data_IF_898724083591
#
_entry.id   IF_898724083591
#
_cell.length_a   1.000
_cell.length_b   1.000
_cell.length_c   1.000
_cell.angle_alpha   90.00
_cell.angle_beta   90.00
_cell.angle_gamma   90.00
#
_symmetry.space_group_name_H-M   'P 1'
#
loop_
_entity.id
_entity.type
_entity.pdbx_description
1 polymer ?
#
# COMPACT_ATOMS: atom_id res chain seq x y z
N UNK A 1 -7.64 1.96 2.28
CA UNK A 1 -7.67 1.36 3.07
C UNK A 1 -8.39 2.71 3.80
N UNK A 2 -9.19 3.45 3.38
CA UNK A 2 -10.08 4.05 4.27
C UNK A 2 -11.17 4.49 2.66
N UNK A 3 -12.43 4.63 3.31
CA UNK A 3 -13.34 5.14 2.63
C UNK A 3 -13.30 7.15 2.11
N UNK A 4 -14.04 7.32 1.38
CA UNK A 4 -14.47 9.25 1.53
C UNK A 4 -14.82 9.28 2.93
N UNK A 5 -14.33 10.37 3.45
CA UNK A 5 -14.90 10.97 4.66
C UNK A 5 -15.06 10.28 6.13
N UNK A 6 -13.68 8.65 6.08
CA UNK A 6 -13.53 8.29 7.16
C UNK A 6 -11.92 8.98 7.36
N UNK A 7 -11.32 9.74 8.70
CA UNK A 7 -9.96 9.57 9.16
C UNK A 7 -9.77 8.46 9.61
N UNK A 8 -7.98 8.33 8.76
CA UNK A 8 -6.94 7.42 9.40
C UNK A 8 -5.50 8.12 9.51
N UNK A 9 -4.46 7.58 10.09
CA UNK A 9 -3.49 8.25 9.81
C UNK A 9 -2.41 7.52 9.09
N UNK A 10 -1.65 8.08 8.12
CA UNK A 10 -0.97 6.88 6.86
C UNK A 10 0.54 7.41 7.47
N UNK A 11 1.27 6.57 7.62
CA UNK A 11 2.73 6.98 8.52
C UNK A 11 3.61 5.93 7.40
N UNK A 12 5.04 6.30 7.88
CA UNK A 12 5.91 5.16 7.36
C UNK A 12 7.20 5.12 8.50
N UNK A 13 7.91 3.87 8.83
CA UNK A 13 8.86 4.02 9.71
C UNK A 13 10.18 5.12 9.47
N UNK A 14 10.31 4.86 8.23
CA UNK A 14 11.92 5.83 7.49
C UNK A 14 11.25 7.14 6.74
N UNK A 15 12.04 7.76 7.05
CA UNK A 15 11.63 9.39 6.33
C UNK A 15 11.50 9.48 4.57
N UNK A 16 12.56 8.38 4.14
CA UNK A 16 12.85 8.45 3.17
C UNK A 16 11.72 7.41 2.31
N UNK A 17 11.15 7.02 3.01
CA UNK A 17 10.04 6.12 2.50
C UNK A 17 8.98 6.49 2.54
N UNK A 18 8.47 7.39 3.47
CA UNK A 18 7.68 8.11 3.72
C UNK A 18 7.25 9.41 2.45
N UNK A 19 8.52 9.97 2.35
CA UNK A 19 8.91 10.88 1.17
C UNK A 19 8.19 10.78 -0.06
N UNK A 20 8.68 9.30 -0.64
CA UNK A 20 8.62 8.50 -1.86
C UNK A 20 6.97 8.08 -1.77
N UNK A 21 6.28 7.65 -0.95
CA UNK A 21 4.88 7.31 -0.90
C UNK A 21 4.08 8.79 -1.21
N UNK A 22 4.32 10.16 -0.90
CA UNK A 22 3.61 10.97 -1.83
C UNK A 22 3.71 11.13 -3.01
N UNK A 23 5.07 10.74 -3.66
CA UNK A 23 5.00 10.76 -5.21
C UNK A 23 5.35 12.53 -5.67
N UNK A 24 6.28 13.25 -4.78
CA UNK A 24 6.29 14.38 -4.69
C UNK A 24 6.61 14.97 -6.74
N UNK A 25 6.15 15.98 -6.99
CA UNK A 25 6.81 16.05 -8.78
C UNK A 25 8.31 16.71 -7.84
N UNK A 26 8.87 17.02 -9.23
CA UNK A 26 10.60 18.06 -9.36
C UNK A 26 10.02 19.52 -8.56
N UNK A 27 11.08 19.95 -7.79
CA UNK A 27 11.04 21.80 -7.16
C UNK A 27 9.58 21.61 -6.12
N UNK A 28 9.29 20.59 -5.62
CA UNK A 28 7.92 20.84 -4.05
C UNK A 28 8.80 20.50 -3.06
N UNK A 29 8.24 21.25 -2.38
CA UNK A 29 8.85 21.32 -0.78
C UNK A 29 8.17 20.51 -0.40
N UNK A 30 8.32 18.83 0.08
CA UNK A 30 7.93 18.09 1.32
C UNK A 30 7.92 18.25 2.72
N UNK A 31 6.98 18.52 4.05
CA UNK A 31 7.05 18.05 4.75
C UNK A 31 6.98 17.44 5.73
N UNK A 32 7.85 17.12 6.68
CA UNK A 32 7.39 15.66 7.18
C UNK A 32 8.09 15.92 8.79
N UNK A 33 7.30 15.12 9.82
CA UNK A 33 7.79 14.62 11.22
C UNK A 33 7.42 13.61 11.99
N UNK A 34 7.81 13.02 12.64
CA UNK A 34 8.09 12.26 13.30
C UNK A 34 6.82 12.04 14.77
N UNK A 35 6.65 10.49 15.05
CA UNK A 35 5.48 10.37 15.88
C UNK A 35 5.65 9.26 16.43
N UNK A 36 5.59 9.41 17.79
CA UNK A 36 5.50 7.74 18.87
C UNK A 36 4.32 7.82 19.03
N UNK A 37 4.06 6.74 19.37
CA UNK A 37 2.98 6.07 20.05
C UNK A 37 2.82 6.35 22.12
N UNK A 38 1.75 6.84 22.20
CA UNK A 38 1.83 7.25 23.67
C UNK A 38 1.52 5.75 24.29
N UNK A 39 0.88 4.50 23.78
CA UNK A 39 0.04 3.58 24.23
C UNK A 39 0.72 2.56 23.39
N UNK A 40 0.56 1.24 24.01
CA UNK A 40 0.82 -0.11 22.87
C UNK A 40 -0.54 0.07 21.80
N UNK A 41 -0.10 -0.11 20.37
CA UNK A 41 -1.28 -0.43 19.77
C UNK A 41 -1.43 -1.97 19.23
N UNK A 42 -2.21 -2.78 18.83
CA UNK A 42 -2.60 -4.15 17.78
C UNK A 42 -2.73 -3.56 16.90
N UNK A 43 -1.07 -4.09 16.38
CA UNK A 43 -0.90 -3.74 14.68
C UNK A 43 -0.86 -5.11 13.93
N UNK A 44 -1.92 -5.68 13.10
CA UNK A 44 -1.21 -6.96 12.29
C UNK A 44 -0.09 -6.35 11.31
N UNK A 45 0.93 -6.84 11.03
CA UNK A 45 1.80 -6.66 10.34
C UNK A 45 2.47 -7.88 9.03
N UNK A 46 1.74 -7.45 8.25
CA UNK A 46 2.05 -8.50 6.79
C UNK A 46 3.31 -8.55 6.26
N UNK A 47 4.44 -7.48 6.74
CA UNK A 47 5.68 -7.88 6.24
C UNK A 47 6.30 -9.07 7.00
N UNK A 48 5.88 -9.26 8.47
CA UNK A 48 6.19 -9.94 9.24
C UNK A 48 5.49 -11.76 8.84
N UNK A 49 4.75 -11.48 8.26
CA UNK A 49 3.68 -12.54 8.02
C UNK A 49 4.22 -13.30 6.90
N UNK A 50 5.02 -12.31 5.54
CA UNK A 50 5.67 -12.72 4.49
C UNK A 50 6.81 -13.25 5.17
N UNK A 51 7.57 -12.64 6.15
CA UNK A 51 9.11 -13.33 6.48
C UNK A 51 8.73 -14.89 7.43
N UNK A 52 7.61 -14.65 8.03
CA UNK A 52 7.19 -16.14 9.01
C UNK A 52 7.03 -17.27 7.28
N UNK A 53 8.17 -17.85 6.68
CA UNK A 53 7.66 -18.55 5.94
C UNK A 53 7.42 -20.31 6.43
N UNK A 54 6.39 -20.19 7.67
CA UNK A 54 6.24 -21.29 8.32
C UNK A 54 6.14 -20.75 10.22
N UNK A 55 5.03 -19.82 10.07
CA UNK A 55 4.60 -20.66 11.82
C UNK A 55 4.18 -22.17 11.36
N UNK A 56 4.94 -23.09 11.78
CA UNK A 56 5.29 -24.66 11.52
C UNK A 56 4.15 -25.26 11.89
N UNK A 57 2.88 -25.38 10.63
CA UNK A 57 2.01 -25.51 10.69
C UNK A 57 2.56 -27.09 10.30
N UNK A 58 1.64 -27.51 11.67
CA UNK A 58 1.93 -29.12 11.37
C UNK A 58 0.97 -29.51 10.95
N UNK A 59 1.37 -30.29 10.38
CA UNK A 59 -0.28 -31.30 8.93
C UNK A 59 -0.69 -32.06 9.96
N UNK A 60 -0.72 -32.33 10.89
CA UNK A 60 -1.50 -33.30 11.97
C UNK A 60 -2.13 -32.20 13.38
N UNK A 61 -2.16 -30.91 13.06
CA UNK A 61 -2.75 -30.45 13.43
C UNK A 61 -4.64 -30.08 13.01
N UNK A 62 -5.39 -29.82 13.94
CA UNK A 62 -6.47 -30.05 13.38
C UNK A 62 -7.31 -29.19 12.19
N UNK A 63 -6.82 -28.03 12.59
CA UNK A 63 -7.07 -26.36 12.08
C UNK A 63 -6.23 -25.65 10.67
N UNK A 64 -5.09 -27.06 10.34
CA UNK A 64 -3.93 -27.05 9.15
C UNK A 64 -4.81 -25.94 7.88
N UNK A 65 -5.59 -27.04 7.30
CA UNK A 65 -6.47 -26.31 6.12
C UNK A 65 -7.11 -25.13 6.54
N UNK A 66 -7.39 -24.45 7.66
CA UNK A 66 -7.55 -23.41 7.75
C UNK A 66 -6.88 -21.70 8.06
N UNK A 67 -6.29 -22.55 8.98
CA UNK A 67 -4.06 -21.38 8.70
C UNK A 67 -3.86 -21.31 7.28
N UNK A 68 -3.87 -22.48 6.64
CA UNK A 68 -3.05 -22.29 5.50
C UNK A 68 -3.75 -21.43 4.66
N UNK A 69 -4.80 -21.46 4.31
CA UNK A 69 -6.10 -20.39 3.93
C UNK A 69 -5.69 -19.72 4.23
N UNK A 70 -5.83 -18.95 5.53
CA UNK A 70 -5.84 -17.90 6.06
C UNK A 70 -4.52 -17.06 5.79
N UNK A 71 -3.34 -17.77 5.85
CA UNK A 71 -1.81 -17.44 5.33
C UNK A 71 -2.07 -17.34 4.09
N UNK A 72 -2.52 -18.06 3.17
CA UNK A 72 -2.72 -17.26 1.68
C UNK A 72 -3.17 -16.27 1.02
N UNK A 73 -4.55 -15.64 1.75
CA UNK A 73 -5.49 -14.85 1.66
C UNK A 73 -4.55 -13.44 2.11
N UNK A 74 -4.05 -13.62 3.71
CA UNK A 74 -2.99 -12.43 4.15
C UNK A 74 -2.43 -12.28 3.06
N UNK A 75 -1.65 -13.00 2.66
CA UNK A 75 -0.34 -12.79 1.78
C UNK A 75 -1.02 -12.30 -0.10
N UNK A 76 -1.54 -12.54 -0.47
CA UNK A 76 -2.14 -12.36 -1.83
C UNK A 76 -2.94 -10.68 -0.89
N UNK A 77 -3.42 -10.39 0.10
CA UNK A 77 -4.19 -9.34 0.48
C UNK A 77 -3.02 -7.74 0.31
N UNK A 78 -2.00 -8.70 1.40
CA UNK A 78 -0.75 -7.93 1.68
C UNK A 78 -0.07 -7.08 -0.18
N UNK A 79 0.07 -8.30 -1.23
CA UNK A 79 0.40 -7.82 -2.50
C UNK A 79 -0.39 -6.79 -2.84
N UNK A 80 -1.47 -7.12 -2.63
CA UNK A 80 -3.22 -5.86 -2.78
C UNK A 80 -2.59 -4.60 -2.26
N UNK A 81 -2.26 -4.52 -1.33
CA UNK A 81 -2.39 -3.15 -0.37
C UNK A 81 -0.90 -2.58 -0.30
N UNK A 82 -0.15 -3.28 -0.85
CA UNK A 82 1.37 -2.81 -1.40
C UNK A 82 1.27 -2.04 -2.63
N UNK A 83 0.91 -3.07 -3.66
CA UNK A 83 0.83 -2.31 -5.04
C UNK A 83 -0.12 -1.24 -5.53
N UNK A 84 0.56 -0.24 -6.26
CA UNK A 84 -0.05 1.48 -6.96
C UNK A 84 -1.73 0.69 -6.94
N UNK A 85 -2.44 1.23 -6.97
CA UNK A 85 -3.59 1.45 -7.25
C UNK A 85 -3.40 2.47 -8.29
N UNK A 86 -3.75 1.23 -9.97
CA UNK A 86 -3.58 2.37 -11.09
C UNK A 86 -5.15 3.28 -11.17
N UNK A 87 -5.03 3.96 -12.04
CA UNK A 87 -6.44 4.67 -12.71
C UNK A 87 -7.40 3.80 -13.54
N UNK A 88 -8.72 3.63 -13.19
CA UNK A 88 -9.29 2.59 -13.49
C UNK A 88 -9.56 1.61 -12.79
N UNK A 89 -8.61 1.49 -11.70
CA UNK A 89 -8.68 0.25 -11.00
C UNK A 89 -9.26 1.03 -9.58
N UNK A 90 -10.18 1.42 -9.41
CA UNK A 90 -10.53 2.18 -8.40
C UNK A 90 -11.48 0.89 -7.11
N UNK A 91 -11.63 -0.19 -7.86
CA UNK A 91 -12.54 -1.35 -7.23
C UNK A 91 -11.43 -1.57 -5.99
N UNK A 92 -9.90 -1.81 -5.90
CA UNK A 92 -9.06 -2.23 -5.26
C UNK A 92 -9.09 -1.53 -4.05
N UNK A 93 -9.59 -0.29 -3.96
CA UNK A 93 -10.05 0.85 -2.64
C UNK A 93 -11.54 -0.07 -1.96
N UNK A 94 -11.95 -0.68 -2.82
CA UNK A 94 -13.19 -1.60 -1.70
C UNK A 94 -12.37 -2.46 -0.79
N UNK A 95 -11.82 -3.54 -1.91
CA UNK A 95 -11.29 -4.72 -1.05
C UNK A 95 -10.23 -4.10 0.19
N UNK A 96 -9.34 -2.88 0.01
CA UNK A 96 -8.79 -2.41 1.32
C UNK A 96 -9.24 -1.71 2.06
N UNK A 97 -10.87 -1.51 1.89
CA UNK A 97 -11.62 -0.65 2.88
C UNK A 97 -12.24 -1.98 3.81
N UNK A 98 -13.04 -2.71 2.93
CA UNK A 98 -13.67 -3.77 3.77
C UNK A 98 -12.59 -4.78 4.33
N UNK A 99 -11.55 -4.91 4.06
CA UNK A 99 -10.46 -5.59 5.50
C UNK A 99 -10.16 -4.87 6.53
N UNK A 100 -9.98 -3.24 6.23
CA UNK A 100 -9.55 -2.46 7.36
C UNK A 100 -10.99 -2.72 8.29
N UNK A 101 -12.42 -2.12 7.86
CA UNK A 101 -13.55 -2.48 8.10
C UNK A 101 -13.98 -3.84 8.86
N UNK A 102 -13.28 -5.15 8.69
CA UNK A 102 -13.30 -6.38 9.28
C UNK A 102 -12.60 -6.07 10.14
N UNK A 103 -10.89 -5.47 10.42
CA UNK A 103 -10.04 -5.81 11.35
C UNK A 103 -10.78 -5.02 12.39
N UNK A 104 -11.24 -3.95 12.14
CA UNK A 104 -11.54 -3.11 13.01
C UNK A 104 -12.59 -2.94 14.06
N UNK A 105 -13.50 -3.54 13.32
CA UNK A 105 -15.59 -3.85 13.88
C UNK A 105 -15.45 -5.38 14.40
N UNK A 106 -14.73 -6.19 13.04
CA UNK A 106 -15.67 -7.93 12.82
C UNK A 106 -14.63 -8.66 13.51
N UNK A 107 -13.03 -8.31 13.37
CA UNK A 107 -11.83 -9.48 14.02
C UNK A 107 -12.26 -9.23 15.52
N UNK A 108 -11.94 -10.10 16.21
CA UNK A 108 -12.12 -9.86 17.91
C UNK A 108 -10.84 -10.47 18.31
N UNK A 109 -9.68 -10.14 19.18
CA UNK A 109 -9.78 -8.11 19.48
C UNK A 109 -9.45 -7.79 18.82
N UNK A 110 -10.43 -6.28 18.15
CA UNK A 110 -9.92 -5.76 17.19
C UNK A 110 -8.73 -4.90 17.07
N UNK A 111 -8.00 -4.51 15.66
CA UNK A 111 -7.20 -4.40 15.33
C UNK A 111 -6.92 -2.57 15.50
N UNK A 112 -5.75 -1.98 15.97
CA UNK A 112 -5.35 -0.22 15.50
C UNK A 112 -4.86 0.21 14.67
N UNK A 113 -4.27 -1.36 13.64
CA UNK A 113 -3.39 -0.66 12.61
C UNK A 113 -3.12 -1.60 11.73
N UNK A 114 -2.54 -1.42 10.75
CA UNK A 114 -2.26 -2.15 9.72
C UNK A 114 -0.40 -1.64 9.42
N UNK A 115 0.19 -3.11 8.98
CA UNK A 115 1.94 -2.46 8.49
C UNK A 115 2.18 -3.22 7.48
N UNK A 116 2.62 -2.93 6.57
CA UNK A 116 2.58 -3.24 5.07
C UNK A 116 4.15 -2.68 4.31
N UNK A 117 4.72 -3.73 3.69
CA UNK A 117 6.12 -2.98 2.88
C UNK A 117 5.94 -1.94 2.11
N UNK A 118 6.69 -1.14 2.19
CA UNK A 118 6.66 -0.42 0.30
C UNK A 118 6.81 -0.79 -0.94
N UNK A 119 6.59 -0.48 -1.78
CA UNK A 119 6.48 -0.63 -3.37
C UNK A 119 7.71 0.43 -3.58
N UNK A 120 7.76 1.37 -3.32
CA UNK A 120 8.81 2.61 -3.85
C UNK A 120 10.49 2.48 -2.68
N UNK A 121 10.41 2.18 -2.10
CA UNK A 121 11.87 1.57 -1.60
C UNK A 121 11.77 0.50 -0.87
N UNK A 122 12.74 -0.20 -1.21
CA UNK A 122 13.17 -2.30 -0.46
C UNK A 122 13.27 -2.03 0.78
N UNK A 123 12.99 -2.57 1.49
CA UNK A 123 12.76 -3.02 3.03
C UNK A 123 11.70 -1.88 3.65
N UNK A 124 11.72 -0.64 3.28
CA UNK A 124 10.82 0.39 3.50
C UNK A 124 9.19 -0.25 4.47
N UNK A 125 9.13 0.20 5.23
CA UNK A 125 7.71 0.03 5.49
C UNK A 125 6.63 1.02 6.05
N UNK A 126 5.51 0.49 5.85
CA UNK A 126 4.54 1.96 6.03
C UNK A 126 3.37 0.91 7.28
N UNK A 127 2.70 1.89 7.57
CA UNK A 127 1.74 2.03 8.63
C UNK A 127 0.32 2.59 8.50
N UNK A 128 -0.87 2.35 8.55
CA UNK A 128 -2.44 2.65 8.35
C UNK A 128 -2.60 2.47 9.93
N UNK A 129 -3.06 3.68 10.92
CA UNK A 129 -3.61 3.56 12.05
C UNK A 129 -5.16 4.33 12.00
N UNK A 130 -5.86 3.12 12.59
CA UNK A 130 -7.40 3.30 12.50
C UNK A 130 -7.99 4.32 12.87
N UNK A 131 -9.41 5.09 12.56
CA UNK A 131 -9.65 6.20 13.19
C UNK A 131 -10.13 5.71 14.51
N UNK A 132 -10.90 4.42 14.92
CA UNK A 132 -11.16 4.24 16.03
C UNK A 132 -10.30 3.86 17.53
N UNK A 133 -8.51 3.43 17.17
CA UNK A 133 -7.56 4.14 17.76
C UNK A 133 -7.24 5.32 18.20
N UNK A 134 -7.55 6.49 16.85
CA UNK A 134 -6.95 7.94 16.96
C UNK A 134 -8.36 8.50 18.06
N UNK A 135 -9.57 8.09 17.99
CA UNK A 135 -10.54 8.59 18.63
C UNK A 135 -11.50 9.56 17.80
N UNK A 136 -12.20 10.73 18.58
CA UNK A 136 -12.90 12.13 17.89
C UNK A 136 -11.65 12.56 17.05
N UNK A 137 -11.70 13.47 16.22
CA UNK A 137 -10.71 14.73 15.86
C UNK A 137 -11.45 15.57 16.04
N UNK A 138 -11.23 16.37 16.94
CA UNK A 138 -11.60 18.23 17.09
C UNK A 138 -10.35 19.00 16.75
N UNK A 139 -11.00 19.79 16.21
CA UNK A 139 -10.28 21.06 15.06
C UNK A 139 -9.22 21.46 16.54
N UNK A 140 -10.21 21.86 17.40
CA UNK A 140 -9.12 22.69 18.37
C UNK A 140 -8.33 21.47 19.13
N UNK A 141 -8.47 20.46 19.54
CA UNK A 141 -7.75 19.56 20.37
C UNK A 141 -7.30 18.33 19.82
N UNK A 142 -7.43 18.48 18.71
CA UNK A 142 -6.94 17.42 17.89
C UNK A 142 -7.21 15.64 18.24
N UNK A 143 -6.79 14.43 18.17
CA UNK A 143 -7.74 13.39 18.38
C UNK A 143 -7.87 12.87 19.64
N UNK A 144 -9.15 12.71 20.13
CA UNK A 144 -9.38 12.44 21.52
C UNK A 144 -9.06 11.55 22.37
N UNK A 145 -8.35 10.37 21.74
CA UNK A 145 -7.54 9.72 22.85
C UNK A 145 -6.27 9.35 22.23
N UNK A 146 -5.51 10.63 21.90
CA UNK A 146 -3.94 11.02 21.93
C UNK A 146 -3.41 9.81 21.62
N UNK A 147 -3.25 9.27 20.45
CA UNK A 147 -2.68 7.78 20.51
C UNK A 147 -0.86 7.74 19.71
N UNK A 148 -0.75 9.20 18.91
CA UNK A 148 0.18 9.35 18.66
C UNK A 148 0.81 11.00 18.76
N UNK A 149 1.89 11.21 19.43
CA UNK A 149 2.72 12.23 19.53
C UNK A 149 3.87 12.84 18.65
N UNK A 150 3.47 13.76 18.52
CA UNK A 150 4.76 14.14 17.84
C UNK A 150 5.74 14.46 18.76
N UNK A 151 7.04 14.25 18.01
CA UNK A 151 8.47 14.15 18.64
C UNK A 151 8.74 15.32 18.43
N UNK A 152 9.35 16.12 19.58
CA UNK A 152 9.70 17.79 19.28
C UNK A 152 10.54 17.69 18.49
N UNK A 153 11.28 18.79 17.57
CA UNK A 153 12.29 19.10 16.58
C UNK A 153 12.75 18.22 15.75
N UNK A 154 11.81 17.42 15.07
CA UNK A 154 11.99 16.37 13.71
C UNK A 154 11.09 16.58 12.71
N UNK A 155 10.76 17.98 12.70
CA UNK A 155 10.13 18.37 11.59
C UNK A 155 11.12 19.22 10.47
N UNK A 156 11.09 18.16 9.55
CA UNK A 156 12.34 18.57 8.61
C UNK A 156 11.28 18.99 6.92
N UNK A 157 11.97 19.72 6.19
CA UNK A 157 11.48 20.18 4.76
C UNK A 157 12.16 19.54 3.76
N UNK A 158 11.94 18.36 2.81
CA UNK A 158 13.08 18.37 1.69
C UNK A 158 12.47 18.86 0.67
N UNK A 159 13.55 19.56 -0.31
CA UNK A 159 13.35 19.69 -1.73
C UNK A 159 13.27 18.96 -2.53
N UNK A 160 12.49 18.38 -3.18
CA UNK A 160 12.44 16.93 -4.19
C UNK A 160 13.12 17.73 -5.46
N UNK A 161 15.02 17.43 -5.51
CA UNK A 161 15.60 17.59 -6.69
C UNK A 161 15.49 16.66 -7.81
N UNK A 162 15.38 15.46 -7.59
CA UNK A 162 15.49 14.03 -8.88
C UNK A 162 14.56 13.31 -8.32
N UNK A 163 14.16 12.44 -9.18
CA UNK A 163 13.28 11.04 -9.07
C UNK A 163 14.20 10.13 -9.62
N UNK A 164 14.82 9.40 -9.64
CA UNK A 164 15.41 8.14 -10.25
C UNK A 164 14.11 6.97 -10.78
N UNK A 165 13.61 6.48 -11.26
CA UNK A 165 12.85 5.52 -12.47
C UNK A 165 13.58 4.70 -12.64
N UNK A 166 13.02 3.43 -12.31
CA UNK A 166 13.36 1.80 -13.06
C UNK A 166 12.33 1.65 -13.84
N UNK A 167 12.77 1.39 -15.52
CA UNK A 167 11.65 1.15 -15.77
C UNK A 167 11.84 -0.68 -16.77
N UNK A 168 10.77 -1.69 -16.41
CA UNK A 168 11.15 -2.57 -17.61
C UNK A 168 10.50 -2.58 -18.93
N UNK A 169 10.53 -3.16 -19.77
CA UNK A 169 9.75 -3.35 -20.84
C UNK A 169 8.60 -3.97 -20.76
N UNK A 170 7.33 -3.46 -21.46
CA UNK A 170 6.19 -4.66 -20.84
C UNK A 170 5.53 -5.04 -22.55
N UNK A 171 5.44 -6.09 -22.88
CA UNK A 171 4.89 -6.84 -24.10
C UNK A 171 3.35 -5.82 -24.19
N UNK A 172 3.53 -5.47 -25.32
CA UNK A 172 1.91 -5.15 -26.08
C UNK A 172 1.52 -5.81 -26.60
N UNK A 173 0.35 -6.62 -26.22
CA UNK A 173 -0.89 -7.68 -27.40
C UNK A 173 -0.70 -7.42 -28.43
N UNK A 174 -0.05 -8.13 -29.53
CA UNK A 174 -0.52 -7.62 -30.97
C UNK A 174 0.37 -6.79 -32.00
N UNK A 175 1.33 -6.56 -31.08
CA UNK A 175 2.80 -5.78 -31.91
C UNK A 175 3.78 -7.21 -32.39
N UNK A 176 3.06 -8.01 -32.94
CA UNK A 176 4.53 -8.91 -33.37
C UNK A 176 4.62 -7.91 -34.96
N UNK A 177 5.78 -7.72 -34.89
CA UNK A 177 6.50 -7.58 -35.86
C UNK A 177 6.46 -8.24 -37.25
N UNK A 178 6.66 -9.38 -37.08
CA UNK A 178 6.54 -10.55 -37.89
C UNK A 178 5.54 -10.56 -39.06
N UNK A 179 4.73 -9.57 -38.89
CA UNK A 179 3.37 -9.58 -40.45
C UNK A 179 3.31 -8.02 -40.62
N UNK A 180 4.33 -7.75 -41.53
CA UNK A 180 3.94 -6.74 -42.53
C UNK A 180 4.54 -7.75 -43.50
N UNK A 181 3.14 -8.16 -44.40
CA UNK A 181 2.83 -9.31 -45.49
C UNK A 181 3.24 -8.00 -46.57
N UNK A 182 4.18 -8.64 -46.89
CA UNK A 182 4.51 -8.48 -48.30
C UNK A 182 4.10 -8.62 -49.55
N UNK A 183 2.47 -8.26 -49.07
CA UNK A 183 1.82 -8.22 -50.44
C UNK A 183 2.01 -6.86 -51.18
N UNK A 184 2.68 -6.68 -51.71
CA UNK A 184 2.90 -5.74 -52.61
C UNK A 184 1.79 -6.32 -53.80
N UNK A 185 0.23 -5.88 -53.61
CA UNK A 185 -0.83 -6.23 -54.52
C UNK A 185 -0.60 -4.87 -55.51
N UNK A 186 0.23 -5.44 -56.73
CA UNK A 186 0.32 -3.97 -57.50
C UNK A 186 -1.05 -3.78 -58.12
N UNK A 187 -2.10 -2.40 -57.79
CA UNK A 187 -3.02 -2.29 -58.27
C UNK A 187 -2.26 -2.04 -59.62
N UNK A 188 -2.82 -2.78 -61.16
CA UNK A 188 -3.11 -2.50 -62.61
C UNK A 188 -3.94 -2.10 -62.91
N UNK A 189 -3.90 -0.40 -63.23
CA UNK A 189 -5.25 0.08 -64.11
C UNK A 189 -5.24 -0.53 -65.39
N UNK A 190 -6.22 -0.80 -65.80
CA UNK A 190 -6.77 -1.19 -67.18
C UNK A 190 -6.67 -0.92 -68.41
N UNK A 191 -5.54 -0.88 -69.33
CA UNK A 191 -5.12 -0.58 -70.44
C UNK A 191 -6.17 0.37 -71.23
N UNK A 192 -6.28 0.77 -72.07
CA UNK A 192 -6.78 2.16 -73.26
C UNK A 192 -6.42 1.03 -74.39
#
# INVERSE_FOLDING_TARGET
MNPEGVSVFYGSFERPTCVAELRPPLGVQVSSVEFRTVRPLRVLDFTLLEKSHGMALSYFQDDFRNRAMLFRLLRHLHDRIKTPIRPGEEHEYLTTQVLAEYLTAIHQPPLDAVVFGSVQHEEGKNIVIFGRALGAFHADTGWSTDPLRVVPDTVEAVLVKRVDYSTSPVQIPGTSSDQIDSDDDYWNPPER
#
